data_IF_215726354490
#
_entry.id   IF_215726354490
#
_cell.length_a   1.000
_cell.length_b   1.000
_cell.length_c   1.000
_cell.angle_alpha   90.00
_cell.angle_beta   90.00
_cell.angle_gamma   90.00
#
_symmetry.space_group_name_H-M   'P 1'
#
loop_
_entity.id
_entity.type
_entity.pdbx_description
1 polymer ?
#
# COMPACT_ATOMS: atom_id res chain seq x y z
N UNK A 1 -28.79 -56.25 -34.27
CA UNK A 1 -28.06 -57.96 -34.30
C UNK A 1 -27.40 -58.24 -32.98
N UNK A 2 -27.50 -58.64 -31.76
CA UNK A 2 -27.81 -59.71 -31.02
C UNK A 2 -26.57 -60.66 -30.89
N UNK A 3 -26.03 -60.88 -30.62
CA UNK A 3 -25.55 -62.11 -29.75
C UNK A 3 -25.46 -61.99 -28.22
N UNK A 4 -25.87 -62.58 -27.15
CA UNK A 4 -25.40 -63.46 -25.91
C UNK A 4 -24.48 -64.48 -25.89
N UNK A 5 -23.35 -64.48 -25.36
CA UNK A 5 -23.13 -65.67 -24.93
C UNK A 5 -22.85 -65.64 -23.15
N UNK A 6 -23.61 -66.50 -22.53
CA UNK A 6 -23.24 -67.01 -21.16
C UNK A 6 -22.32 -67.99 -21.12
N UNK A 7 -21.28 -67.90 -20.02
CA UNK A 7 -20.92 -68.87 -19.50
C UNK A 7 -19.73 -68.43 -19.24
N UNK A 8 -19.75 -68.41 -17.02
CA UNK A 8 -18.44 -68.95 -16.23
C UNK A 8 -19.02 -68.82 -14.70
N UNK A 9 -20.07 -69.26 -14.42
CA UNK A 9 -19.96 -69.02 -13.05
C UNK A 9 -19.16 -70.59 -12.56
N UNK A 10 -18.16 -70.56 -11.46
CA UNK A 10 -17.54 -71.83 -10.96
C UNK A 10 -15.86 -71.34 -10.84
N UNK A 11 -15.81 -70.95 -9.88
CA UNK A 11 -14.42 -71.28 -9.26
C UNK A 11 -14.11 -69.64 -8.53
N UNK A 12 -14.64 -69.67 -7.33
CA UNK A 12 -14.13 -68.64 -6.33
C UNK A 12 -14.67 -68.97 -5.37
N UNK A 13 -14.59 -70.29 -4.32
CA UNK A 13 -14.73 -70.59 -3.27
C UNK A 13 -13.34 -70.88 -2.42
N UNK A 14 -12.35 -70.52 -2.89
CA UNK A 14 -10.85 -71.34 -2.40
C UNK A 14 -10.23 -70.02 -1.56
N UNK A 15 -10.28 -68.95 -2.26
CA UNK A 15 -9.32 -67.62 -1.99
C UNK A 15 -9.88 -66.67 -0.91
N UNK A 16 -10.72 -66.78 -0.47
CA UNK A 16 -11.85 -66.00 0.36
C UNK A 16 -11.22 -65.92 2.45
N UNK A 17 -10.35 -67.11 2.33
CA UNK A 17 -10.60 -67.43 3.49
C UNK A 17 -8.68 -66.93 3.87
N UNK A 18 -7.65 -67.07 2.92
CA UNK A 18 -6.92 -66.67 3.14
C UNK A 18 -6.47 -65.40 3.18
N UNK A 19 -7.12 -64.47 2.92
CA UNK A 19 -7.09 -62.98 2.78
C UNK A 19 -7.66 -62.36 3.92
N UNK A 20 -8.71 -63.07 4.42
CA UNK A 20 -9.37 -62.36 6.04
C UNK A 20 -8.28 -62.34 6.84
N UNK A 21 -7.55 -63.70 7.23
CA UNK A 21 -6.39 -63.48 8.32
C UNK A 21 -4.92 -63.10 7.81
N UNK A 22 -5.17 -62.98 6.15
CA UNK A 22 -2.61 -61.91 6.32
C UNK A 22 -3.52 -60.55 6.36
N UNK A 23 -4.73 -59.92 6.09
CA UNK A 23 -5.00 -58.82 6.26
C UNK A 23 -4.98 -58.29 8.18
N UNK A 24 -5.65 -58.96 8.77
CA UNK A 24 -6.00 -58.97 10.09
C UNK A 24 -4.98 -58.93 10.93
N UNK A 25 -3.36 -59.85 10.21
CA UNK A 25 -1.93 -59.82 10.93
C UNK A 25 -1.28 -58.36 10.54
N UNK A 26 -1.27 -57.96 9.17
CA UNK A 26 -0.76 -56.64 8.61
C UNK A 26 -1.22 -55.71 9.59
N UNK A 27 -2.61 -55.56 9.63
CA UNK A 27 -3.19 -54.74 10.72
C UNK A 27 -2.63 -54.69 11.87
N UNK A 28 -2.70 -56.09 12.46
CA UNK A 28 -2.27 -55.50 13.82
C UNK A 28 -0.57 -55.31 13.89
N UNK A 29 -0.05 -55.25 12.83
CA UNK A 29 1.70 -54.79 12.97
C UNK A 29 1.81 -53.55 12.48
N UNK A 30 1.17 -53.29 11.58
CA UNK A 30 1.39 -51.63 11.37
C UNK A 30 0.54 -50.81 12.71
N UNK A 31 -0.43 -51.34 13.41
CA UNK A 31 -0.96 -50.62 14.36
C UNK A 31 0.21 -50.40 15.84
N UNK A 32 0.90 -51.59 15.68
CA UNK A 32 1.90 -51.44 16.63
C UNK A 32 2.96 -50.96 16.55
N UNK A 33 3.46 -50.30 14.94
CA UNK A 33 4.50 -50.08 14.46
C UNK A 33 3.87 -48.28 14.60
N UNK A 34 2.61 -48.03 14.45
CA UNK A 34 2.42 -46.65 14.59
C UNK A 34 2.01 -46.16 16.19
N UNK A 35 1.66 -46.94 17.13
CA UNK A 35 1.78 -47.07 18.53
C UNK A 35 3.21 -46.53 18.92
N UNK A 36 4.11 -47.24 18.29
CA UNK A 36 5.78 -47.28 18.91
C UNK A 36 6.51 -45.92 18.19
N UNK A 37 6.04 -45.23 17.08
CA UNK A 37 6.76 -44.04 16.24
C UNK A 37 5.69 -42.89 17.32
N UNK A 38 4.24 -43.04 17.45
CA UNK A 38 3.53 -42.36 18.43
C UNK A 38 4.32 -42.29 19.64
N UNK A 39 4.90 -42.87 20.90
CA UNK A 39 5.74 -42.96 21.58
C UNK A 39 6.53 -42.39 22.02
N UNK A 40 7.48 -42.51 21.03
CA UNK A 40 8.80 -41.71 20.77
C UNK A 40 8.89 -40.95 20.49
N UNK A 41 8.28 -39.60 20.52
CA UNK A 41 7.94 -38.94 20.13
C UNK A 41 7.25 -37.38 21.66
N UNK A 42 7.38 -38.08 22.75
CA UNK A 42 6.67 -37.50 24.21
C UNK A 42 7.69 -37.44 25.06
N UNK A 43 9.20 -37.83 25.02
CA UNK A 43 9.91 -37.31 26.27
C UNK A 43 10.33 -35.69 26.02
N UNK A 44 9.58 -35.33 26.50
CA UNK A 44 10.01 -34.00 27.28
C UNK A 44 11.37 -33.98 27.34
N UNK A 45 12.62 -33.36 27.01
CA UNK A 45 13.55 -33.60 27.52
C UNK A 45 13.72 -32.47 28.70
N UNK A 46 13.75 -33.12 29.93
CA UNK A 46 13.84 -32.45 30.97
C UNK A 46 15.27 -31.65 31.26
N UNK A 47 16.24 -31.98 30.74
CA UNK A 47 17.22 -31.49 30.91
C UNK A 47 17.96 -30.22 29.83
N UNK A 48 16.86 -29.84 29.38
CA UNK A 48 17.10 -28.43 28.69
C UNK A 48 17.41 -27.70 29.69
N UNK A 49 18.35 -26.81 30.16
CA UNK A 49 18.51 -25.75 31.33
C UNK A 49 16.74 -24.98 30.84
N UNK A 50 16.42 -25.43 32.27
CA UNK A 50 15.63 -24.41 32.30
C UNK A 50 15.92 -22.96 32.83
N UNK A 51 16.03 -21.84 31.67
CA UNK A 51 16.42 -20.66 31.92
C UNK A 51 15.93 -20.18 33.26
N UNK A 52 16.29 -20.69 34.05
CA UNK A 52 15.83 -20.02 35.74
C UNK A 52 15.86 -18.35 36.26
N UNK A 53 16.05 -17.40 35.02
CA UNK A 53 16.11 -16.61 35.15
C UNK A 53 16.06 -16.06 34.04
N UNK A 54 14.59 -15.21 33.75
CA UNK A 54 14.52 -14.68 32.78
C UNK A 54 15.64 -13.44 32.12
N UNK A 55 16.70 -14.04 31.56
CA UNK A 55 17.59 -13.21 30.77
C UNK A 55 17.09 -12.48 30.03
N UNK A 56 16.55 -10.99 30.29
CA UNK A 56 15.82 -10.19 29.72
C UNK A 56 16.71 -10.14 28.06
N UNK A 57 16.23 -10.40 27.24
CA UNK A 57 16.48 -10.83 25.75
C UNK A 57 16.45 -9.17 25.44
N UNK A 58 15.45 -8.55 26.06
CA UNK A 58 15.54 -7.42 25.90
C UNK A 58 15.76 -6.15 26.76
N UNK A 59 15.79 -4.84 26.49
CA UNK A 59 16.24 -4.06 27.80
C UNK A 59 15.17 -3.62 28.47
N UNK A 60 15.08 -3.28 29.81
CA UNK A 60 13.89 -2.48 30.51
C UNK A 60 13.63 -1.48 29.36
N UNK A 61 12.15 -0.93 29.53
CA UNK A 61 11.64 -0.10 28.61
C UNK A 61 11.92 -0.29 27.48
N UNK A 62 11.43 -1.85 26.61
CA UNK A 62 11.88 -1.98 25.06
C UNK A 62 10.37 -1.94 24.50
N UNK A 63 9.23 -1.76 25.40
CA UNK A 63 7.88 -1.64 25.05
C UNK A 63 7.37 0.23 25.20
N UNK A 64 7.98 0.51 25.92
CA UNK A 64 7.66 2.18 26.53
C UNK A 64 8.50 2.89 25.53
N UNK A 65 7.80 4.17 25.29
CA UNK A 65 8.91 5.30 24.76
C UNK A 65 9.79 5.82 26.04
N UNK A 66 11.35 5.71 25.30
CA UNK A 66 12.67 6.16 26.03
C UNK A 66 13.31 5.50 25.14
N UNK A 67 14.66 5.87 25.70
CA UNK A 67 16.16 5.57 24.85
C UNK A 67 16.00 3.81 24.67
N UNK A 68 15.58 2.80 25.21
CA UNK A 68 14.87 1.29 24.94
C UNK A 68 14.34 1.09 24.11
N UNK A 69 13.12 2.22 23.82
CA UNK A 69 12.01 1.94 22.47
C UNK A 69 12.62 0.92 21.45
N UNK A 70 12.07 -0.27 21.23
CA UNK A 70 12.47 -1.38 20.78
C UNK A 70 11.97 -0.19 19.12
N UNK A 71 11.35 0.43 18.84
CA UNK A 71 11.15 1.02 17.62
C UNK A 71 12.46 1.99 17.12
N UNK A 72 13.46 2.25 18.34
CA UNK A 72 14.70 2.65 17.98
C UNK A 72 15.81 1.80 17.44
N UNK A 73 15.59 0.84 17.90
CA UNK A 73 16.44 -0.54 17.34
C UNK A 73 16.41 -0.99 16.19
N UNK A 74 15.19 -1.09 16.11
CA UNK A 74 14.02 -1.45 14.70
C UNK A 74 14.63 -0.71 13.52
N UNK A 75 14.63 0.94 13.56
CA UNK A 75 14.88 2.07 12.93
C UNK A 75 16.63 1.64 12.72
N UNK A 76 17.41 1.39 13.59
CA UNK A 76 18.82 1.25 13.86
C UNK A 76 19.71 -0.07 13.03
N UNK A 77 18.25 -0.91 12.86
CA UNK A 77 18.63 -1.58 12.10
C UNK A 77 17.88 -1.99 10.55
N UNK A 78 17.49 -0.69 9.73
CA UNK A 78 17.63 -0.45 8.71
C UNK A 78 15.74 -1.19 8.36
N UNK A 79 15.59 -0.85 9.63
CA UNK A 79 13.45 -1.51 9.85
C UNK A 79 13.71 -2.82 9.77
N UNK A 80 14.26 -3.70 9.73
CA UNK A 80 14.22 -5.45 9.19
C UNK A 80 14.10 -5.90 10.51
N UNK A 81 13.01 -6.46 10.85
CA UNK A 81 12.30 -7.11 12.30
C UNK A 81 12.68 -8.59 11.87
N UNK A 82 12.77 -9.02 10.76
CA UNK A 82 12.89 -10.61 10.42
C UNK A 82 13.57 -11.23 11.49
N UNK A 83 14.86 -10.78 12.12
CA UNK A 83 15.22 -11.70 13.43
C UNK A 83 14.13 -11.75 14.02
N UNK A 84 13.11 -11.13 14.93
CA UNK A 84 12.00 -11.02 15.83
C UNK A 84 11.12 -12.00 15.71
N UNK A 85 10.94 -12.77 14.25
CA UNK A 85 10.43 -13.92 14.01
C UNK A 85 10.76 -14.60 14.63
N UNK A 86 11.80 -15.22 15.01
CA UNK A 86 12.65 -16.53 15.54
C UNK A 86 12.35 -17.11 17.35
N UNK A 87 11.57 -15.77 17.57
CA UNK A 87 11.12 -15.65 18.90
C UNK A 87 9.37 -15.58 18.69
N UNK A 88 8.93 -14.13 18.01
CA UNK A 88 7.55 -13.95 18.27
C UNK A 88 6.57 -14.56 17.20
N UNK A 89 7.32 -15.34 16.72
CA UNK A 89 6.74 -16.45 15.47
C UNK A 89 6.36 -15.26 14.26
N UNK A 90 6.40 -16.04 12.94
CA UNK A 90 6.46 -15.41 11.58
C UNK A 90 5.43 -14.28 11.80
N UNK A 91 4.13 -14.55 12.51
CA UNK A 91 3.21 -13.59 12.42
C UNK A 91 2.95 -12.33 13.73
N UNK A 92 4.17 -12.47 14.36
CA UNK A 92 4.02 -11.91 15.70
C UNK A 92 3.23 -11.86 16.61
N UNK A 93 2.31 -12.86 16.72
CA UNK A 93 1.72 -13.20 17.67
C UNK A 93 1.90 -13.41 18.78
N UNK A 94 3.52 -13.78 19.35
CA UNK A 94 3.82 -14.43 20.83
C UNK A 94 4.79 -15.36 20.57
N UNK A 95 4.69 -16.81 19.68
CA UNK A 95 5.73 -17.50 19.26
C UNK A 95 6.16 -18.16 20.63
N UNK A 96 7.49 -18.35 20.74
CA UNK A 96 7.99 -18.81 22.14
C UNK A 96 8.16 -18.25 22.98
N UNK A 97 8.27 -16.74 22.70
CA UNK A 97 8.29 -15.56 24.00
C UNK A 97 6.87 -15.31 24.34
N UNK A 98 5.72 -15.84 23.91
CA UNK A 98 4.59 -15.59 24.36
C UNK A 98 3.55 -13.88 24.55
N UNK A 99 5.06 -13.39 24.27
CA UNK A 99 4.46 -11.62 23.98
C UNK A 99 4.26 -11.03 22.15
N UNK A 100 2.89 -10.73 22.00
CA UNK A 100 2.73 -10.72 20.77
C UNK A 100 2.45 -8.83 20.55
N UNK A 101 3.36 -8.81 19.32
CA UNK A 101 3.34 -7.29 18.89
C UNK A 101 1.96 -7.00 18.50
N UNK A 102 0.94 -7.82 17.98
CA UNK A 102 -0.08 -7.26 17.77
C UNK A 102 -1.05 -6.92 18.51
N UNK A 103 -0.88 -7.08 19.70
CA UNK A 103 -1.67 -6.58 20.77
C UNK A 103 -1.44 -4.70 20.69
N UNK A 104 -0.60 -4.56 20.25
CA UNK A 104 -0.20 -2.55 20.38
C UNK A 104 -0.51 -2.13 18.96
N UNK A 105 0.26 -3.24 17.85
CA UNK A 105 0.06 -3.04 16.43
C UNK A 105 -1.17 -3.50 15.60
N UNK A 106 -2.26 -2.90 16.10
CA UNK A 106 -3.64 -3.95 15.71
C UNK A 106 -4.31 -3.39 14.56
N UNK A 107 -3.31 -2.63 13.05
CA UNK A 107 -3.89 -2.11 12.14
C UNK A 107 -3.61 -3.56 11.54
N UNK A 108 -3.85 -3.49 9.88
CA UNK A 108 -3.69 -4.36 8.95
C UNK A 108 -2.26 -4.76 8.60
N UNK A 109 -1.78 -6.09 8.91
CA UNK A 109 0.25 -6.29 8.90
C UNK A 109 0.48 -6.09 10.06
N UNK A 110 0.03 -6.18 11.43
CA UNK A 110 0.51 -6.10 12.43
C UNK A 110 1.63 -4.87 12.60
N UNK A 111 2.90 -5.20 12.94
CA UNK A 111 4.12 -4.95 13.22
C UNK A 111 4.60 -3.92 11.60
N UNK A 112 4.28 -4.66 10.85
CA UNK A 112 4.52 -4.71 9.76
C UNK A 112 3.95 -3.50 8.44
N UNK A 113 2.58 -3.25 8.80
CA UNK A 113 2.32 -2.67 8.34
C UNK A 113 2.37 -1.31 7.73
N UNK A 114 2.28 -0.72 6.68
CA UNK A 114 2.62 0.29 5.80
C UNK A 114 2.76 1.83 7.29
N UNK A 115 1.54 2.08 7.91
CA UNK A 115 1.64 3.21 8.55
C UNK A 115 2.47 3.07 9.99
N UNK A 116 2.92 1.89 10.46
CA UNK A 116 3.96 1.92 11.39
C UNK A 116 4.96 2.27 10.89
N UNK A 117 5.93 2.51 10.03
CA UNK A 117 7.11 2.69 9.63
C UNK A 117 6.71 4.32 8.94
N UNK A 118 5.59 4.24 8.17
CA UNK A 118 5.34 5.25 7.29
C UNK A 118 4.50 6.43 7.81
N UNK A 119 4.08 6.94 8.55
CA UNK A 119 2.91 7.88 8.49
C UNK A 119 2.30 7.69 10.32
N UNK A 120 1.32 7.24 10.33
CA UNK A 120 0.57 7.33 12.03
C UNK A 120 0.18 5.80 12.24
N UNK A 121 0.31 5.13 12.74
CA UNK A 121 -0.05 3.75 13.02
C UNK A 121 -2.03 4.05 13.59
N UNK A 122 -2.85 3.31 12.04
CA UNK A 122 -4.29 2.93 12.83
C UNK A 122 -4.76 4.55 12.27
N UNK A 123 -3.93 5.43 11.24
CA UNK A 123 -4.66 6.87 10.84
C UNK A 123 -4.11 6.31 9.38
N UNK A 124 -2.67 6.38 9.09
CA UNK A 124 -2.68 6.15 6.96
C UNK A 124 -1.02 6.21 6.96
N UNK A 125 -0.77 5.73 6.17
CA UNK A 125 0.69 5.19 5.46
C UNK A 125 1.65 6.67 4.90
N UNK A 126 0.50 7.91 4.19
CA UNK A 126 0.97 8.67 3.70
C UNK A 126 1.59 9.41 4.77
N UNK A 127 2.62 9.80 4.63
CA UNK A 127 3.24 10.84 6.05
C UNK A 127 2.97 12.00 6.77
N UNK A 128 1.50 11.89 7.60
CA UNK A 128 1.65 12.95 8.69
C UNK A 128 3.16 13.41 9.67
N UNK A 129 3.62 12.42 9.58
CA UNK A 129 5.11 12.10 9.96
C UNK A 129 6.13 11.28 9.29
N UNK A 130 7.05 12.41 9.05
CA UNK A 130 7.88 11.48 8.02
C UNK A 130 8.85 9.89 9.22
N UNK A 131 10.29 9.79 8.42
CA UNK A 131 10.59 8.57 9.68
C UNK A 131 11.70 9.18 10.03
N UNK A 132 12.36 10.68 9.77
CA UNK A 132 13.00 10.93 10.80
C UNK A 132 12.07 11.81 12.05
N UNK A 133 11.02 11.53 12.08
CA UNK A 133 10.22 12.12 12.96
C UNK A 133 9.16 13.64 12.96
N UNK A 134 9.35 14.27 11.80
CA UNK A 134 9.33 15.47 11.16
C UNK A 134 7.76 15.54 10.90
N UNK A 135 6.50 16.74 11.10
CA UNK A 135 5.14 16.53 11.38
C UNK A 135 4.99 17.87 10.42
N UNK A 136 6.16 18.70 9.84
CA UNK A 136 5.67 20.18 9.35
C UNK A 136 5.57 19.56 7.69
N UNK A 137 4.43 20.04 7.07
CA UNK A 137 4.63 20.06 6.01
C UNK A 137 5.70 20.52 5.05
N UNK A 138 6.93 21.63 5.95
CA UNK A 138 8.18 21.68 5.09
C UNK A 138 9.03 20.69 5.27
N UNK A 139 9.04 19.75 5.47
CA UNK A 139 9.90 18.81 6.12
C UNK A 139 9.08 17.30 4.90
N UNK A 140 10.59 17.25 3.94
CA UNK A 140 10.90 16.67 2.86
C UNK A 140 10.15 15.28 2.15
N UNK A 141 9.96 14.26 3.74
CA UNK A 141 9.22 13.68 4.23
C UNK A 141 7.69 13.62 4.59
N UNK A 142 7.33 14.92 5.34
CA UNK A 142 6.18 15.00 5.08
C UNK A 142 5.31 15.43 3.79
N UNK A 143 5.51 16.97 3.46
CA UNK A 143 5.45 17.89 1.98
C UNK A 143 3.80 17.41 2.04
N UNK A 144 3.72 17.27 0.83
CA UNK A 144 1.82 17.25 0.50
C UNK A 144 1.39 15.96 0.18
N UNK A 145 1.99 14.83 1.57
CA UNK A 145 1.52 13.24 1.21
C UNK A 145 0.00 13.55 1.17
N UNK A 146 -0.32 14.51 2.24
CA UNK A 146 -1.70 14.37 3.06
C UNK A 146 -2.77 14.74 2.13
N UNK A 147 -2.28 15.65 1.17
CA UNK A 147 -3.67 16.48 0.35
C UNK A 147 -3.76 16.07 -0.49
N UNK A 148 -2.53 14.59 -0.93
CA UNK A 148 -2.90 14.45 -2.17
C UNK A 148 -3.52 12.76 -2.17
N UNK A 149 -3.14 11.77 -0.55
CA UNK A 149 -4.08 10.69 -0.07
C UNK A 149 -5.34 11.25 0.37
N UNK A 150 -5.71 12.28 0.67
CA UNK A 150 -6.68 12.66 1.42
C UNK A 150 -8.19 13.17 0.29
N UNK A 151 -7.16 13.58 -0.11
CA UNK A 151 -8.37 14.60 -1.62
C UNK A 151 -8.22 15.74 -0.98
N UNK A 152 -9.04 16.85 -1.82
CA UNK A 152 -9.11 18.40 -1.31
C UNK A 152 -10.45 18.87 -1.63
N UNK A 153 -10.49 20.16 -1.80
CA UNK A 153 -11.62 20.77 -2.57
C UNK A 153 -12.11 20.56 -3.71
N UNK A 154 -10.61 20.30 -4.38
CA UNK A 154 -10.53 20.99 -6.12
C UNK A 154 -10.52 19.28 -6.82
N UNK A 155 -9.64 18.59 -5.95
CA UNK A 155 -9.23 16.84 -6.37
C UNK A 155 -9.57 15.82 -5.64
N UNK A 156 -10.27 14.44 -5.91
CA UNK A 156 -10.24 13.14 -4.98
C UNK A 156 -8.71 12.96 -4.55
N UNK A 157 -8.32 11.90 -3.69
CA UNK A 157 -7.09 11.66 -2.97
C UNK A 157 -6.60 10.84 -4.56
N UNK A 158 -5.70 10.64 -4.21
CA UNK A 158 -4.53 10.30 -4.66
C UNK A 158 -3.66 8.52 -4.33
N UNK A 159 -3.55 7.96 -5.43
CA UNK A 159 -3.00 6.76 -4.77
C UNK A 159 -1.72 6.78 -4.62
N UNK A 160 -1.02 5.73 -3.77
CA UNK A 160 0.54 5.47 -3.44
C UNK A 160 1.04 5.87 -4.77
N UNK A 161 0.70 4.90 -5.46
CA UNK A 161 1.11 3.89 -6.72
C UNK A 161 1.38 4.95 -8.40
N UNK A 162 0.82 6.26 -8.01
CA UNK A 162 0.58 7.39 -8.63
C UNK A 162 1.96 7.74 -8.64
N UNK A 163 2.76 7.69 -8.13
CA UNK A 163 4.15 8.70 -7.39
C UNK A 163 5.17 7.18 -7.19
N UNK A 164 4.77 6.23 -6.13
CA UNK A 164 5.79 5.60 -5.68
C UNK A 164 5.42 4.12 -6.63
N UNK A 165 6.51 3.18 -6.26
CA UNK A 165 6.63 1.66 -6.56
C UNK A 165 5.74 0.82 -4.78
N UNK A 166 4.88 0.80 -5.00
CA UNK A 166 4.14 0.05 -3.32
C UNK A 166 4.77 -1.31 -3.83
N UNK A 167 5.60 -1.33 -2.41
CA UNK A 167 6.32 -3.08 -2.09
C UNK A 167 5.01 -3.59 -2.31
N UNK A 168 4.77 -5.06 -2.65
CA UNK A 168 3.93 -6.11 -2.43
C UNK A 168 4.33 -6.92 -0.86
N UNK A 169 5.42 -6.81 -0.70
CA UNK A 169 6.23 -7.72 0.55
C UNK A 169 7.31 -6.44 1.20
N UNK A 170 7.04 -6.21 2.29
CA UNK A 170 8.21 -5.46 2.83
C UNK A 170 9.39 -5.96 2.47
N UNK A 171 9.86 -7.03 2.79
CA UNK A 171 10.91 -7.27 2.72
C UNK A 171 11.42 -8.11 1.38
N UNK A 172 10.88 -8.38 -0.01
CA UNK A 172 11.16 -8.91 -0.83
C UNK A 172 11.08 -7.86 -1.45
N UNK A 173 10.80 -6.86 -1.43
CA UNK A 173 10.98 -5.96 -3.03
C UNK A 173 12.13 -5.50 -2.48
N UNK A 174 13.35 -4.80 -3.55
CA UNK A 174 14.74 -5.36 -3.02
C UNK A 174 15.08 -3.37 -3.16
N UNK A 175 14.37 -2.76 -3.72
CA UNK A 175 14.56 -1.28 -3.40
C UNK A 175 13.45 -0.78 -2.65
N UNK A 176 12.97 -1.41 -1.72
CA UNK A 176 12.06 -1.10 -0.14
C UNK A 176 13.11 -0.94 0.84
N UNK A 177 13.51 -1.55 1.54
CA UNK A 177 14.62 -1.41 2.62
C UNK A 177 15.78 -1.80 2.17
N UNK A 178 16.42 -1.13 1.32
CA UNK A 178 17.42 -0.90 0.46
C UNK A 178 19.20 -0.38 0.96
N UNK A 179 18.33 0.53 2.39
CA UNK A 179 19.60 1.84 2.79
C UNK A 179 19.49 2.69 1.89
N UNK A 180 19.05 3.41 1.10
CA UNK A 180 18.78 4.58 0.40
C UNK A 180 17.85 5.23 1.14
N UNK A 181 18.81 6.86 1.73
CA UNK A 181 18.37 7.43 2.11
C UNK A 181 16.57 8.56 1.40
N UNK A 182 16.51 7.96 0.17
CA UNK A 182 15.36 8.90 -0.51
C UNK A 182 14.27 7.81 -1.03
N UNK A 183 13.17 8.59 -1.37
CA UNK A 183 12.24 7.68 -2.01
C UNK A 183 12.21 7.50 -3.20
N UNK A 184 12.19 6.40 -3.93
CA UNK A 184 12.10 6.29 -5.12
C UNK A 184 10.69 6.88 -5.71
N UNK A 185 10.90 7.99 -6.56
CA UNK A 185 9.36 8.65 -7.07
C UNK A 185 9.84 8.40 -8.75
N UNK A 186 8.46 7.61 -9.21
CA UNK A 186 8.62 6.78 -10.35
C UNK A 186 7.12 6.98 -11.79
N UNK A 187 6.38 7.45 -11.00
CA UNK A 187 4.75 7.75 -11.92
C UNK A 187 5.08 6.84 -12.60
N UNK A 188 4.51 5.50 -12.33
CA UNK A 188 4.38 4.51 -13.03
C UNK A 188 2.80 4.12 -13.84
N UNK A 189 1.52 4.77 -12.57
CA UNK A 189 0.62 4.48 -12.90
C UNK A 189 -0.43 5.74 -14.58
N UNK A 190 -1.21 5.48 -14.83
CA UNK A 190 -1.97 6.24 -15.81
C UNK A 190 -2.11 7.50 -15.42
N UNK A 191 -2.75 8.20 -14.27
CA UNK A 191 -3.02 9.44 -14.13
C UNK A 191 -2.03 10.18 -14.32
N UNK A 192 -0.91 10.26 -13.53
CA UNK A 192 0.19 11.04 -13.95
C UNK A 192 0.65 11.41 -15.20
N UNK A 193 0.62 10.31 -16.25
CA UNK A 193 1.18 10.16 -17.22
C UNK A 193 -0.36 9.99 -18.28
N UNK A 194 -1.13 10.26 -18.41
CA UNK A 194 -2.71 10.69 -18.90
C UNK A 194 -2.40 11.44 -20.37
N UNK A 195 -2.12 11.00 -21.60
CA UNK A 195 -1.84 11.80 -22.21
C UNK A 195 -3.16 12.75 -22.87
N UNK A 196 -3.36 14.03 -23.44
CA UNK A 196 -4.38 14.33 -23.88
C UNK A 196 -4.15 14.84 -25.25
N UNK A 197 -5.06 15.10 -26.22
CA UNK A 197 -4.93 15.17 -27.34
C UNK A 197 -3.83 16.45 -27.52
N UNK A 198 -2.62 16.33 -28.30
CA UNK A 198 -1.53 16.34 -28.99
C UNK A 198 -0.70 16.70 -27.54
N UNK A 199 -0.77 16.15 -26.42
CA UNK A 199 -0.38 16.32 -25.33
C UNK A 199 0.11 14.77 -24.67
N UNK A 200 1.68 15.17 -24.22
CA UNK A 200 2.03 13.39 -23.56
C UNK A 200 2.89 13.85 -22.34
N UNK A 201 2.39 13.60 -21.19
CA UNK A 201 2.90 13.75 -19.88
C UNK A 201 4.30 13.31 -19.78
N UNK A 202 5.27 13.75 -19.30
CA UNK A 202 6.52 13.19 -19.01
C UNK A 202 7.28 13.27 -17.39
N UNK A 203 6.11 12.95 -16.38
CA UNK A 203 6.22 12.96 -15.03
C UNK A 203 7.91 13.47 -14.71
N UNK A 204 8.28 14.39 -14.30
CA UNK A 204 9.76 14.35 -13.10
C UNK A 204 9.89 14.27 -11.69
N UNK A 205 10.19 14.28 -10.77
CA UNK A 205 10.51 14.52 -9.54
C UNK A 205 11.95 15.25 -9.60
N UNK A 206 12.41 16.64 -9.22
CA UNK A 206 13.55 16.79 -9.23
C UNK A 206 13.51 17.33 -7.24
N UNK A 207 14.43 16.42 -6.91
CA UNK A 207 14.76 16.38 -5.35
C UNK A 207 15.55 17.14 -4.93
N UNK A 208 16.61 17.97 -5.68
CA UNK A 208 17.13 19.10 -4.83
C UNK A 208 16.02 20.47 -5.24
N UNK A 209 15.27 20.81 -5.89
CA UNK A 209 14.40 21.59 -5.88
C UNK A 209 12.90 20.99 -5.09
N UNK A 210 12.86 20.02 -5.11
CA UNK A 210 11.48 19.53 -4.00
C UNK A 210 10.19 19.70 -5.41
N UNK A 211 10.53 19.73 -6.77
CA UNK A 211 9.11 20.23 -7.47
C UNK A 211 8.62 19.06 -8.34
N UNK A 212 7.47 18.76 -8.64
CA UNK A 212 6.96 18.06 -9.87
C UNK A 212 6.83 18.43 -10.95
N UNK A 213 7.08 17.88 -12.10
CA UNK A 213 7.04 18.86 -13.64
C UNK A 213 6.74 17.17 -14.36
N UNK A 214 6.15 18.00 -15.22
CA UNK A 214 5.06 17.14 -16.20
C UNK A 214 4.07 16.23 -16.31
N UNK A 215 3.68 16.39 -15.08
CA UNK A 215 2.47 15.21 -14.66
C UNK A 215 1.39 15.93 -15.42
N UNK A 216 0.20 15.40 -15.53
CA UNK A 216 -1.21 15.33 -16.09
C UNK A 216 -2.21 16.23 -14.65
N UNK A 217 -1.60 15.64 -13.31
CA UNK A 217 -2.64 16.19 -12.08
C UNK A 217 -1.84 17.82 -12.23
N UNK A 218 -0.68 18.32 -12.66
CA UNK A 218 -0.22 19.62 -12.36
C UNK A 218 0.06 20.32 -13.37
N UNK A 219 -1.14 19.83 -14.77
CA UNK A 219 -1.21 20.81 -15.59
C UNK A 219 -0.24 20.28 -17.38
N UNK A 220 -0.10 19.54 -17.35
CA UNK A 220 0.44 18.79 -18.75
C UNK A 220 -0.54 17.96 -19.06
N UNK A 221 -1.28 19.01 -19.53
CA UNK A 221 -2.17 18.04 -20.65
C UNK A 221 -2.82 19.31 -21.51
N UNK A 222 -3.61 19.30 -22.56
CA UNK A 222 -3.94 20.72 -23.62
C UNK A 222 -4.80 21.67 -23.02
N UNK A 223 -3.84 22.56 -23.63
CA UNK A 223 -4.75 24.34 -22.93
C UNK A 223 -4.46 24.40 -21.70
N UNK A 224 -3.81 23.05 -20.57
CA UNK A 224 -2.94 23.16 -19.57
C UNK A 224 -1.65 24.02 -19.21
N UNK A 225 -1.45 24.44 -18.23
CA UNK A 225 -0.26 25.35 -17.75
C UNK A 225 0.87 24.51 -17.77
N UNK A 226 1.47 23.76 -18.60
CA UNK A 226 2.50 22.64 -18.39
C UNK A 226 4.06 23.28 -18.14
N UNK A 227 4.46 24.18 -17.71
CA UNK A 227 5.67 24.79 -17.27
C UNK A 227 5.36 24.89 -15.69
N UNK A 228 4.01 24.48 -15.48
CA UNK A 228 3.61 24.68 -13.43
C UNK A 228 4.81 23.32 -13.18
N UNK A 229 4.86 23.95 -12.04
CA UNK A 229 5.93 22.95 -11.42
C UNK A 229 5.93 23.02 -9.73
N UNK A 230 4.64 22.48 -9.02
CA UNK A 230 4.59 22.54 -7.98
C UNK A 230 5.51 22.32 -7.09
N UNK A 231 5.86 23.18 -6.20
CA UNK A 231 6.63 22.62 -5.12
C UNK A 231 6.23 21.41 -3.75
N UNK A 232 6.94 20.50 -3.65
CA UNK A 232 6.35 19.57 -3.06
C UNK A 232 6.13 19.43 -1.64
N UNK A 233 7.42 20.26 -0.67
CA UNK A 233 6.80 20.99 0.62
C UNK A 233 6.76 22.46 0.86
N UNK A 234 6.07 22.84 -0.54
CA UNK A 234 4.99 24.38 -0.28
C UNK A 234 3.84 24.02 0.59
N UNK A 235 4.22 24.88 2.05
CA UNK A 235 2.91 24.69 3.26
C UNK A 235 1.83 25.78 2.70
N UNK A 236 2.07 26.64 1.81
CA UNK A 236 0.80 27.98 1.47
C UNK A 236 -0.55 28.05 1.02
N UNK A 237 -0.33 26.48 0.23
CA UNK A 237 -1.74 26.03 -0.52
C UNK A 237 -1.58 27.13 -2.01
N UNK A 238 -1.19 28.28 -2.13
CA UNK A 238 -1.11 28.95 -3.31
C UNK A 238 -1.33 28.67 -4.36
N UNK A 239 -0.41 27.27 -4.27
CA UNK A 239 0.13 25.88 -5.46
C UNK A 239 -1.49 25.85 -6.26
N UNK A 240 -2.66 25.61 -5.19
CA UNK A 240 -4.00 24.36 -5.33
C UNK A 240 -4.73 26.19 -5.90
N UNK A 241 -4.19 27.38 -6.15
CA UNK A 241 -5.22 28.41 -7.28
C UNK A 241 -5.72 28.14 -8.21
N UNK A 242 -6.68 28.40 -8.34
CA UNK A 242 -7.63 28.58 -10.00
C UNK A 242 -6.55 29.62 -10.80
N UNK A 243 -6.30 28.97 -12.18
CA UNK A 243 -5.21 29.65 -12.84
C UNK A 243 -3.57 28.87 -12.95
N UNK A 244 -3.51 28.19 -11.55
CA UNK A 244 -2.06 27.40 -11.68
C UNK A 244 -1.83 26.20 -12.76
N UNK A 245 -2.91 25.32 -12.37
CA UNK A 245 -2.67 24.38 -13.71
C UNK A 245 -3.66 24.52 -15.19
N UNK A 246 -4.28 25.53 -15.15
CA UNK A 246 -4.66 26.18 -16.42
C UNK A 246 -5.76 27.68 -16.38
N UNK A 247 -5.72 27.79 -17.48
CA UNK A 247 -6.20 29.86 -17.00
C UNK A 247 -4.19 30.82 -17.06
N UNK A 248 -5.23 31.28 -15.96
CA UNK A 248 -3.90 32.60 -15.54
C UNK A 248 -3.93 33.11 -14.28
N UNK A 249 -3.31 33.24 -13.62
CA UNK A 249 -3.62 33.50 -12.10
C UNK A 249 -3.12 35.03 -11.88
N UNK A 250 -2.76 35.68 -12.47
CA UNK A 250 -3.08 37.16 -13.31
C UNK A 250 -3.65 37.70 -13.30
N UNK A 251 -4.76 37.72 -13.87
CA UNK A 251 -6.12 37.78 -14.27
C UNK A 251 -7.18 38.53 -12.93
N UNK A 252 -7.59 39.38 -13.29
CA UNK A 252 -8.37 40.28 -12.15
C UNK A 252 -9.70 39.21 -11.63
N UNK A 253 -10.30 38.29 -12.01
CA UNK A 253 -11.42 37.48 -11.57
C UNK A 253 -11.19 36.42 -11.89
N UNK A 254 -11.58 35.31 -10.35
CA UNK A 254 -11.57 33.76 -10.34
C UNK A 254 -12.01 33.19 -11.51
N UNK A 255 -13.26 33.35 -12.60
CA UNK A 255 -13.57 33.07 -13.46
C UNK A 255 -12.58 33.07 -14.76
N UNK A 256 -11.93 34.46 -14.61
CA UNK A 256 -11.19 34.56 -16.03
C UNK A 256 -9.66 33.81 -15.54
N UNK A 257 -9.26 33.92 -14.50
CA UNK A 257 -7.96 32.85 -13.88
C UNK A 257 -8.40 31.43 -14.25
N UNK A 258 -9.31 30.64 -14.17
CA UNK A 258 -9.86 29.57 -14.49
C UNK A 258 -10.30 28.91 -15.87
N UNK A 259 -9.92 30.18 -17.02
CA UNK A 259 -10.82 30.12 -18.29
C UNK A 259 -9.10 29.28 -18.60
N UNK A 260 -9.19 28.28 -19.29
CA UNK A 260 -8.57 27.69 -20.30
C UNK A 260 -8.36 28.18 -21.61
N UNK A 261 -6.77 28.39 -22.21
CA UNK A 261 -6.48 28.92 -22.92
C UNK A 261 -7.03 28.07 -24.51
N UNK A 262 -6.23 27.98 -25.77
CA UNK A 262 -6.30 27.93 -26.81
C UNK A 262 -8.12 28.23 -27.48
N UNK A 263 -8.50 26.90 -27.85
CA UNK A 263 -9.57 27.03 -28.46
C UNK A 263 -10.93 27.11 -27.43
N UNK A 264 -10.60 26.86 -25.92
CA UNK A 264 -11.72 27.06 -25.30
C UNK A 264 -12.64 28.53 -25.21
N UNK A 265 -14.12 28.34 -25.12
CA UNK A 265 -15.38 29.65 -25.08
C UNK A 265 -14.67 30.35 -24.22
N UNK A 266 -15.09 31.96 -24.63
CA UNK A 266 -14.34 32.83 -23.69
C UNK A 266 -16.03 33.33 -22.48
N UNK A 267 -16.32 32.29 -22.05
CA UNK A 267 -17.30 32.56 -21.03
C UNK A 267 -17.15 32.15 -19.46
N UNK A 268 -17.54 33.16 -19.11
CA UNK A 268 -17.44 33.26 -17.34
C UNK A 268 -18.38 32.32 -17.06
N UNK A 269 -19.47 32.15 -17.18
CA UNK A 269 -20.41 31.18 -16.73
C UNK A 269 -19.90 29.42 -16.81
N UNK A 270 -19.10 29.12 -16.33
CA UNK A 270 -18.49 27.88 -16.04
C UNK A 270 -19.25 26.60 -15.75
N UNK A 271 -20.45 26.98 -15.21
CA UNK A 271 -21.58 25.81 -14.55
C UNK A 271 -22.19 25.55 -15.61
N UNK A 272 -22.43 26.34 -16.35
CA UNK A 272 -23.30 26.19 -17.88
C UNK A 272 -23.17 25.04 -18.31
N UNK A 273 -21.55 24.95 -19.08
CA UNK A 273 -21.02 23.85 -19.48
C UNK A 273 -20.69 22.64 -18.35
N UNK A 274 -20.32 23.17 -17.55
CA UNK A 274 -19.36 22.38 -16.08
C UNK A 274 -19.99 21.93 -14.84
N UNK A 275 -21.23 22.25 -15.34
CA UNK A 275 -22.07 22.33 -14.15
C UNK A 275 -22.10 20.80 -13.23
N UNK A 276 -21.57 19.67 -13.63
CA UNK A 276 -20.98 18.49 -12.99
C UNK A 276 -19.93 18.69 -11.72
N UNK A 277 -19.58 19.61 -12.13
CA UNK A 277 -18.28 20.00 -11.54
C UNK A 277 -17.97 21.17 -10.85
N UNK A 278 -18.74 22.15 -10.95
CA UNK A 278 -18.77 23.61 -11.04
C UNK A 278 -19.86 24.30 -10.81
N UNK A 279 -20.06 24.95 -9.40
CA UNK A 279 -21.44 25.34 -9.11
C UNK A 279 -21.74 27.05 -9.65
N UNK A 280 -22.37 28.03 -9.57
CA UNK A 280 -22.38 29.43 -10.10
C UNK A 280 -21.50 30.29 -9.87
N UNK A 281 -21.09 30.13 -8.67
CA UNK A 281 -20.01 30.96 -7.47
C UNK A 281 -18.55 30.17 -8.13
N UNK A 282 -18.42 29.36 -9.00
CA UNK A 282 -17.30 28.59 -9.35
C UNK A 282 -16.71 27.96 -8.22
N UNK A 283 -17.24 27.44 -7.22
CA UNK A 283 -16.73 26.56 -6.50
C UNK A 283 -16.96 24.96 -6.84
N UNK A 284 -16.01 24.27 -6.89
CA UNK A 284 -16.02 22.84 -7.06
C UNK A 284 -16.55 22.11 -6.14
N UNK A 285 -18.05 21.76 -6.84
CA UNK A 285 -18.87 20.77 -6.07
C UNK A 285 -18.83 19.22 -5.97
N UNK A 286 -17.83 18.58 -7.27
CA UNK A 286 -17.42 17.67 -7.01
C UNK A 286 -16.09 17.19 -7.33
N UNK A 287 -15.49 17.67 -6.86
CA UNK A 287 -13.49 17.19 -6.69
C UNK A 287 -13.13 15.77 -7.20
N UNK A 288 -13.86 14.92 -7.20
CA UNK A 288 -13.99 13.68 -8.00
C UNK A 288 -13.69 13.59 -9.50
N UNK A 289 -14.55 14.69 -10.16
CA UNK A 289 -14.52 14.90 -11.75
C UNK A 289 -13.46 16.22 -12.08
N UNK A 290 -13.25 16.71 -10.94
CA UNK A 290 -12.15 17.74 -11.81
C UNK A 290 -11.30 17.35 -11.99
N UNK A 291 -10.18 16.18 -11.27
CA UNK A 291 -8.98 15.81 -11.79
C UNK A 291 -8.98 14.26 -12.60
N UNK A 292 -10.08 13.26 -13.19
CA UNK A 292 -10.26 12.54 -13.18
C UNK A 292 -9.94 11.61 -14.57
N UNK A 293 -9.12 12.31 -15.57
CA UNK A 293 -8.96 12.64 -16.63
C UNK A 293 -9.95 12.41 -17.73
N UNK A 294 -11.02 13.52 -17.53
CA UNK A 294 -11.98 13.89 -18.44
C UNK A 294 -12.64 15.18 -18.03
N UNK A 295 -13.13 15.34 -19.23
CA UNK A 295 -13.94 16.49 -19.60
C UNK A 295 -15.28 16.37 -19.34
N UNK A 296 -15.66 16.71 -18.06
CA UNK A 296 -17.28 16.66 -18.31
C UNK A 296 -17.83 18.10 -18.66
N UNK A 297 -18.86 18.01 -19.27
CA UNK A 297 -19.55 18.78 -20.39
C UNK A 297 -20.97 18.66 -20.56
N UNK A 298 -21.90 19.30 -20.01
CA UNK A 298 -23.08 19.36 -19.82
C UNK A 298 -23.69 17.68 -19.03
N UNK A 299 -22.67 17.32 -18.26
CA UNK A 299 -23.31 15.96 -17.17
C UNK A 299 -22.80 14.54 -17.67
N UNK A 300 -21.99 14.91 -19.29
CA UNK A 300 -21.25 13.58 -19.72
C UNK A 300 -19.86 13.82 -19.46
N UNK A 301 -19.47 12.89 -19.21
CA UNK A 301 -17.97 12.42 -18.83
C UNK A 301 -17.61 12.27 -20.49
N UNK A 302 -16.43 12.71 -21.32
CA UNK A 302 -15.76 12.76 -22.58
C UNK A 302 -14.70 12.37 -22.15
N UNK A 303 -13.92 11.20 -22.99
CA UNK A 303 -12.17 11.23 -22.78
C UNK A 303 -11.37 11.86 -23.92
N UNK A 304 -10.10 12.10 -22.75
CA UNK A 304 -9.00 13.22 -24.03
C UNK A 304 -9.24 12.09 -25.36
#
# INVERSE_FOLDING_TARGET
AVSKDKNSAAIATSDAMNAKNFFSVMSVAAFFDLVVVLSSCSERQSDLPRQTTASQIHPDGWATTGASFHGTQIRSNNWDMRGCRSCHGNSYAGGTAGVSCNTCHQGFSGPEGCAVCHGTAGVNAAPPRDLSTNTLKTARGVGAHQIHFLGSTIAANTLCSECHAVPGDVYKDAAHLDGNPGAEVQFLNPMTNLATSGVTPSPTYNSATMTCSGTYCHGTFKNGNQAFAPVWNDASGAQMACGTCHGDVTQSTLALKALPGGTHPVNTACSTCHGGVVDASLKIINPSKHVDGKLNLSGNDISF
#
